data_IF_544839348571
#
_entry.id   IF_544839348571
#
_cell.length_a   1.000
_cell.length_b   1.000
_cell.length_c   1.000
_cell.angle_alpha   90.00
_cell.angle_beta   90.00
_cell.angle_gamma   90.00
#
_symmetry.space_group_name_H-M   'P 1'
#
loop_
_entity.id
_entity.type
_entity.pdbx_description
1 polymer ?
#
# COMPACT_ATOMS: atom_id res chain seq x y z
N UNK A 1 -15.79 76.68 42.69
CA UNK A 1 -16.67 75.59 43.18
C UNK A 1 -17.38 74.84 42.08
N UNK A 2 -17.38 73.79 41.10
CA UNK A 2 -16.42 72.40 41.38
C UNK A 2 -16.71 71.98 39.74
N UNK A 3 -15.36 71.20 39.27
CA UNK A 3 -15.32 70.78 38.24
C UNK A 3 -16.39 69.18 38.03
N UNK A 4 -16.91 68.87 37.00
CA UNK A 4 -17.17 67.67 36.83
C UNK A 4 -16.54 66.61 36.86
N UNK A 5 -15.95 65.36 37.74
CA UNK A 5 -15.31 64.30 36.98
C UNK A 5 -15.76 63.25 36.51
N UNK A 6 -15.88 63.04 35.10
CA UNK A 6 -16.04 62.47 34.26
C UNK A 6 -15.34 61.16 34.39
N UNK A 7 -16.36 60.27 35.10
CA UNK A 7 -15.29 58.33 34.96
C UNK A 7 -15.64 57.95 34.47
N UNK A 8 -14.19 57.96 33.55
CA UNK A 8 -14.04 56.77 32.22
C UNK A 8 -13.59 55.46 32.45
N UNK A 9 -13.48 55.43 33.75
CA UNK A 9 -13.30 54.26 34.25
C UNK A 9 -14.77 52.85 33.98
N UNK A 10 -15.99 53.74 34.43
CA UNK A 10 -16.77 52.88 34.53
C UNK A 10 -17.17 52.56 33.24
N UNK A 11 -17.25 53.82 32.25
CA UNK A 11 -17.71 53.31 30.79
C UNK A 11 -16.74 52.25 29.78
N UNK A 12 -15.87 52.09 30.40
CA UNK A 12 -14.62 51.42 29.81
C UNK A 12 -15.17 50.31 29.80
N UNK A 13 -15.26 49.86 31.57
CA UNK A 13 -15.85 48.81 31.77
C UNK A 13 -16.75 48.00 31.61
N UNK A 14 -17.66 48.77 31.23
CA UNK A 14 -18.85 48.31 30.72
C UNK A 14 -18.76 48.28 29.16
N UNK A 15 -18.29 48.92 28.41
CA UNK A 15 -18.04 48.74 26.99
C UNK A 15 -16.85 47.26 26.70
N UNK A 16 -16.24 47.37 27.81
CA UNK A 16 -15.20 45.71 27.92
C UNK A 16 -16.29 44.42 28.34
N UNK A 17 -17.42 44.40 28.96
CA UNK A 17 -17.83 43.40 29.80
C UNK A 17 -19.30 43.32 28.47
N UNK A 18 -19.49 44.60 27.62
CA UNK A 18 -20.33 44.51 26.17
C UNK A 18 -19.52 43.31 25.27
N UNK A 19 -18.39 43.71 25.03
CA UNK A 19 -17.72 43.27 23.88
C UNK A 19 -17.09 41.89 23.97
N UNK A 20 -17.15 41.35 25.84
CA UNK A 20 -17.07 40.13 26.00
C UNK A 20 -18.44 39.22 25.99
N UNK A 21 -19.41 39.55 26.26
CA UNK A 21 -20.41 39.04 26.50
C UNK A 21 -21.08 39.01 24.80
N UNK A 22 -20.54 39.55 24.05
CA UNK A 22 -20.59 39.55 22.11
C UNK A 22 -19.70 38.38 21.60
N UNK A 23 -18.42 38.46 22.19
CA UNK A 23 -17.86 37.52 21.54
C UNK A 23 -18.03 36.12 22.35
N UNK A 24 -18.22 35.89 23.54
CA UNK A 24 -19.34 34.76 24.79
C UNK A 24 -20.47 34.36 23.72
N UNK A 25 -20.97 35.22 23.15
CA UNK A 25 -22.31 34.76 22.64
C UNK A 25 -21.87 34.02 21.12
N UNK A 26 -21.10 34.90 20.79
CA UNK A 26 -20.77 33.89 18.97
C UNK A 26 -19.99 33.26 19.57
N UNK A 27 -19.12 32.79 20.37
CA UNK A 27 -18.22 31.42 20.81
C UNK A 27 -19.58 30.50 20.98
N UNK A 28 -20.05 30.80 21.92
CA UNK A 28 -21.35 29.92 22.55
C UNK A 28 -22.56 29.64 21.70
N UNK A 29 -22.51 30.75 20.62
CA UNK A 29 -23.49 29.80 19.41
C UNK A 29 -23.15 28.72 18.12
N UNK A 30 -21.51 29.22 18.16
CA UNK A 30 -20.75 28.51 17.48
C UNK A 30 -20.18 27.00 18.41
N UNK A 31 -20.42 26.85 19.07
CA UNK A 31 -20.03 26.45 20.15
C UNK A 31 -21.62 24.74 20.64
N UNK A 32 -22.77 25.58 20.35
CA UNK A 32 -24.16 25.25 20.56
C UNK A 32 -24.20 23.77 19.48
N UNK A 33 -24.00 24.25 18.17
CA UNK A 33 -23.78 23.41 17.25
C UNK A 33 -22.83 22.41 16.56
N UNK A 34 -21.79 22.69 17.31
CA UNK A 34 -20.69 22.06 17.78
C UNK A 34 -20.47 21.20 19.28
N UNK A 35 -21.25 21.27 19.85
CA UNK A 35 -21.22 20.47 21.57
C UNK A 35 -22.58 19.17 20.88
N UNK A 36 -23.33 18.83 20.27
CA UNK A 36 -24.20 17.89 20.09
C UNK A 36 -23.38 17.14 19.13
N UNK A 37 -22.45 16.91 18.03
CA UNK A 37 -22.05 16.40 17.08
C UNK A 37 -20.74 16.08 18.06
N UNK A 38 -19.83 16.91 18.93
CA UNK A 38 -18.63 16.29 19.88
C UNK A 38 -19.00 15.47 20.22
N UNK A 39 -20.01 15.20 21.41
CA UNK A 39 -20.72 15.03 22.42
C UNK A 39 -20.78 13.47 21.85
N UNK A 40 -21.37 13.13 20.81
CA UNK A 40 -22.02 11.68 20.36
C UNK A 40 -20.84 11.07 19.56
N UNK A 41 -20.13 11.95 18.99
CA UNK A 41 -18.68 11.36 18.58
C UNK A 41 -17.85 10.80 19.56
N UNK A 42 -17.83 11.36 20.73
CA UNK A 42 -16.72 11.75 21.72
C UNK A 42 -17.05 10.87 22.51
N UNK A 43 -18.31 10.27 22.89
CA UNK A 43 -19.09 9.00 23.63
C UNK A 43 -18.53 7.93 23.13
N UNK A 44 -18.75 7.90 21.62
CA UNK A 44 -18.53 6.49 20.77
C UNK A 44 -17.34 6.00 20.42
N UNK A 45 -16.52 7.07 20.59
CA UNK A 45 -14.53 7.39 20.59
C UNK A 45 -14.21 6.65 21.52
N UNK A 46 -14.74 7.20 22.69
CA UNK A 46 -14.05 6.95 24.26
C UNK A 46 -14.33 5.52 24.45
N UNK A 47 -15.06 4.29 23.76
CA UNK A 47 -15.06 3.09 23.72
C UNK A 47 -14.49 1.94 23.21
N UNK A 48 -13.70 2.67 22.20
CA UNK A 48 -12.42 2.49 21.13
C UNK A 48 -10.93 2.74 21.48
N UNK A 49 -10.06 2.15 21.87
CA UNK A 49 -8.95 2.74 22.47
C UNK A 49 -7.88 2.96 20.28
N UNK A 50 -8.02 4.10 20.27
CA UNK A 50 -7.84 4.71 19.12
C UNK A 50 -7.04 6.04 18.94
N UNK A 51 -7.03 6.40 17.73
CA UNK A 51 -6.50 8.16 17.29
C UNK A 51 -7.03 9.14 17.75
N UNK A 52 -8.61 9.10 17.43
CA UNK A 52 -9.47 9.46 17.39
C UNK A 52 -10.04 10.03 19.17
N UNK A 53 -9.35 9.00 19.79
CA UNK A 53 -9.75 8.89 21.34
C UNK A 53 -8.72 9.97 21.90
N UNK A 54 -7.73 9.31 21.44
CA UNK A 54 -6.74 10.63 22.09
C UNK A 54 -6.82 12.03 21.33
N UNK A 55 -7.14 12.16 19.98
CA UNK A 55 -7.61 13.43 19.43
C UNK A 55 -8.56 14.20 20.19
N UNK A 56 -9.55 13.09 20.34
CA UNK A 56 -10.83 13.86 20.81
C UNK A 56 -10.61 14.15 22.68
N UNK A 57 -9.59 13.59 23.08
CA UNK A 57 -9.29 13.85 24.84
C UNK A 57 -8.54 15.32 24.75
N UNK A 58 -7.47 15.28 23.67
CA UNK A 58 -6.79 16.49 23.56
C UNK A 58 -7.56 17.64 23.34
N UNK A 59 -9.03 18.01 22.39
CA UNK A 59 -9.33 18.50 22.26
C UNK A 59 -10.43 19.22 23.37
N UNK A 60 -10.78 17.78 24.22
CA UNK A 60 -11.70 18.02 25.26
C UNK A 60 -11.00 18.74 26.56
N UNK A 61 -9.51 18.38 26.67
CA UNK A 61 -8.59 18.90 27.50
C UNK A 61 -8.36 20.03 27.14
N UNK A 62 -8.15 20.90 25.98
CA UNK A 62 -7.86 21.94 25.31
C UNK A 62 -8.89 23.15 26.00
N UNK A 63 -10.17 22.50 25.51
CA UNK A 63 -11.57 23.24 25.36
C UNK A 63 -12.53 23.29 26.84
N UNK A 64 -12.42 22.18 27.00
CA UNK A 64 -13.55 22.09 28.74
C UNK A 64 -12.73 22.57 29.85
N UNK A 65 -11.50 22.21 29.73
CA UNK A 65 -10.73 22.47 31.45
C UNK A 65 -10.58 23.83 31.62
N UNK A 66 -10.29 24.17 30.17
CA UNK A 66 -10.30 26.18 30.47
C UNK A 66 -10.90 26.86 30.53
N UNK A 67 -12.07 26.45 29.70
CA UNK A 67 -13.30 26.81 29.91
C UNK A 67 -14.26 27.05 31.49
N UNK A 68 -13.77 26.00 32.35
CA UNK A 68 -14.50 25.58 33.25
C UNK A 68 -13.71 26.56 34.58
N UNK A 69 -12.10 26.54 33.84
CA UNK A 69 -11.26 27.42 35.33
C UNK A 69 -11.58 29.10 35.42
N UNK A 70 -11.87 29.40 33.42
CA UNK A 70 -12.81 30.72 33.14
C UNK A 70 -13.64 31.38 34.39
N UNK A 71 -14.79 30.53 34.08
CA UNK A 71 -16.09 30.00 35.20
C UNK A 71 -15.82 29.98 35.84
N UNK A 72 -14.83 29.54 37.00
CA UNK A 72 -14.52 29.40 38.66
C UNK A 72 -13.98 30.52 38.64
N UNK A 73 -12.89 31.41 38.04
CA UNK A 73 -12.16 32.88 38.18
C UNK A 73 -13.34 33.58 38.40
N UNK A 74 -14.18 33.63 37.32
CA UNK A 74 -15.52 34.52 37.41
C UNK A 74 -16.75 34.33 38.22
N UNK A 75 -16.85 33.09 39.11
CA UNK A 75 -17.81 32.96 39.81
C UNK A 75 -17.00 33.06 41.52
N UNK A 76 -15.95 32.87 41.52
CA UNK A 76 -14.67 33.27 42.57
C UNK A 76 -14.82 35.00 42.84
N UNK A 77 -14.70 35.69 41.83
CA UNK A 77 -14.48 37.12 42.16
C UNK A 77 -16.35 37.92 42.49
N UNK A 78 -16.71 37.11 42.02
CA UNK A 78 -18.15 37.84 42.39
C UNK A 78 -18.85 37.28 43.85
N UNK A 79 -17.56 36.13 44.17
CA UNK A 79 -18.30 35.95 45.70
C UNK A 79 -17.17 36.66 46.69
N UNK A 80 -15.77 37.18 46.48
CA UNK A 80 -15.63 37.70 47.00
C UNK A 80 -14.27 37.35 47.82
N UNK A 81 -14.38 35.31 47.71
CA UNK A 81 -13.36 34.88 48.35
C UNK A 81 -11.71 34.58 47.84
N UNK A 82 -11.71 35.70 47.02
CA UNK A 82 -9.98 35.46 47.04
C UNK A 82 -8.93 35.69 47.38
N UNK A 83 -8.75 34.72 48.43
CA UNK A 83 -7.40 34.73 48.65
C UNK A 83 -6.50 34.66 47.28
N UNK A 84 -5.09 35.88 47.42
CA UNK A 84 -4.52 36.14 46.03
C UNK A 84 -3.49 34.90 45.88
N UNK A 85 -3.33 33.64 46.97
CA UNK A 85 -2.85 32.47 46.37
C UNK A 85 -3.11 31.47 45.50
N UNK A 86 -4.57 31.54 45.22
CA UNK A 86 -5.21 30.42 44.98
C UNK A 86 -5.20 30.66 43.31
N UNK A 87 -5.29 32.12 42.18
CA UNK A 87 -5.02 32.67 41.13
C UNK A 87 -4.06 31.93 40.39
N UNK A 88 -2.60 31.77 41.30
CA UNK A 88 -1.35 31.34 40.50
C UNK A 88 -2.04 30.04 39.93
N UNK A 89 -2.08 28.95 40.83
CA UNK A 89 -2.30 27.83 40.79
C UNK A 89 -3.42 27.58 39.87
N UNK A 90 -4.35 28.58 39.68
CA UNK A 90 -5.64 28.36 38.17
C UNK A 90 -4.59 28.46 37.26
N UNK A 91 -3.78 29.41 36.89
CA UNK A 91 -3.12 30.09 35.67
C UNK A 91 -1.97 28.71 35.40
N UNK A 92 -1.40 28.37 36.54
CA UNK A 92 -0.16 27.22 35.87
C UNK A 92 -1.24 25.90 35.42
N UNK A 93 -2.74 25.70 35.68
CA UNK A 93 -3.58 24.53 35.78
C UNK A 93 -4.23 24.91 33.99
N UNK A 94 -4.01 26.12 34.12
CA UNK A 94 -4.66 26.37 32.55
C UNK A 94 -3.61 26.17 31.01
N UNK A 95 -2.20 26.30 31.68
CA UNK A 95 -1.29 26.09 31.17
C UNK A 95 -0.76 24.88 30.98
N UNK A 96 -1.19 24.35 31.79
CA UNK A 96 -0.57 22.65 31.74
C UNK A 96 -1.28 21.99 30.83
N UNK A 97 -2.85 22.04 31.19
CA UNK A 97 -3.72 21.24 30.54
C UNK A 97 -3.52 21.82 28.85
N UNK A 98 -3.43 23.02 28.34
CA UNK A 98 -3.30 23.37 27.26
C UNK A 98 -1.97 23.22 26.69
N UNK A 99 -0.86 22.86 26.92
CA UNK A 99 0.42 21.98 26.97
C UNK A 99 0.43 20.73 26.67
N UNK A 100 -0.39 20.21 27.82
CA UNK A 100 -1.01 18.28 27.62
C UNK A 100 -1.74 18.14 25.81
N UNK A 101 -2.41 19.05 25.74
CA UNK A 101 -2.97 18.78 24.41
C UNK A 101 -2.34 18.64 23.79
N UNK A 102 -1.59 19.84 23.55
CA UNK A 102 -0.53 20.40 22.42
C UNK A 102 0.12 19.31 21.83
N UNK A 103 0.75 18.86 22.50
CA UNK A 103 1.60 17.38 22.55
C UNK A 103 0.77 15.92 22.29
N UNK A 104 -0.16 15.75 22.85
CA UNK A 104 -1.13 14.63 22.36
C UNK A 104 -1.44 14.75 20.74
N UNK A 105 -1.82 16.07 20.53
CA UNK A 105 -2.31 16.26 19.19
C UNK A 105 -1.22 16.06 17.92
N UNK A 106 -0.30 17.15 18.87
CA UNK A 106 1.37 17.05 17.56
C UNK A 106 1.61 15.89 17.59
N UNK A 107 1.89 14.72 18.63
CA UNK A 107 2.02 13.42 18.31
C UNK A 107 1.33 12.41 17.49
N UNK A 108 0.10 12.93 16.93
CA UNK A 108 -0.76 12.44 16.08
C UNK A 108 -0.76 12.37 15.00
N UNK A 109 -0.55 14.06 14.85
CA UNK A 109 0.02 14.60 13.16
C UNK A 109 0.94 14.11 13.26
N UNK A 110 1.87 14.39 13.50
CA UNK A 110 3.65 13.50 13.17
C UNK A 110 3.17 11.94 12.74
N UNK A 111 2.71 11.41 13.42
CA UNK A 111 2.79 10.17 13.14
C UNK A 111 1.40 9.71 11.71
N UNK A 112 0.16 10.37 11.43
CA UNK A 112 0.53 10.53 9.65
C UNK A 112 1.08 11.08 9.12
N UNK A 113 1.88 11.79 8.86
CA UNK A 113 2.66 12.62 7.59
C UNK A 113 3.85 11.56 7.93
N UNK A 114 4.41 10.99 9.22
CA UNK A 114 5.37 9.81 9.12
C UNK A 114 4.68 8.78 7.53
N UNK A 115 3.37 8.49 7.73
CA UNK A 115 3.07 7.18 7.42
C UNK A 115 3.01 7.76 5.93
N UNK A 116 2.07 8.67 5.72
CA UNK A 116 2.52 9.28 4.12
C UNK A 116 3.28 9.41 3.51
N UNK A 117 4.70 10.15 4.20
CA UNK A 117 5.81 10.37 3.56
C UNK A 117 6.53 8.51 3.62
N UNK A 118 6.17 7.39 4.48
CA UNK A 118 6.95 6.22 4.13
C UNK A 118 6.08 5.44 2.94
N UNK A 119 4.81 5.63 2.70
CA UNK A 119 4.15 5.02 1.82
C UNK A 119 4.36 5.72 0.72
N UNK A 120 4.77 6.99 0.51
CA UNK A 120 5.16 7.46 -1.11
C UNK A 120 6.60 7.27 -1.14
N UNK A 121 6.93 6.79 -0.94
CA UNK A 121 8.62 6.17 -0.85
C UNK A 121 8.21 4.48 -1.12
N UNK A 122 7.65 3.65 -1.13
CA UNK A 122 6.96 2.44 -1.65
C UNK A 122 6.55 2.84 -2.35
N UNK A 123 5.57 3.47 -2.47
CA UNK A 123 4.44 3.66 -4.38
C UNK A 123 5.75 4.09 -5.03
N UNK A 124 6.89 4.83 -5.10
CA UNK A 124 7.23 5.37 -6.03
C UNK A 124 8.65 4.56 -6.94
N UNK A 125 9.25 3.34 -6.03
CA UNK A 125 9.75 2.17 -6.69
C UNK A 125 10.21 1.12 -5.92
N UNK A 126 9.90 1.29 -4.56
CA UNK A 126 10.33 0.01 -3.73
C UNK A 126 9.39 -0.61 -2.90
N UNK A 127 8.64 -1.09 -3.17
CA UNK A 127 7.34 -2.34 -2.99
C UNK A 127 8.23 -3.04 -1.81
N UNK A 128 9.34 -3.63 -1.80
CA UNK A 128 9.89 -4.37 -0.44
C UNK A 128 9.82 -3.60 0.51
N UNK A 129 10.07 -2.48 0.48
CA UNK A 129 9.97 -1.69 2.05
C UNK A 129 8.82 -1.29 2.46
N UNK A 130 8.65 -2.21 4.13
CA UNK A 130 7.72 -2.64 4.52
C UNK A 130 7.13 -1.17 5.50
N UNK A 131 5.81 -1.06 5.17
CA UNK A 131 5.79 0.43 6.65
C UNK A 131 6.04 -0.22 7.91
N UNK A 132 6.80 0.43 8.68
CA UNK A 132 6.86 0.03 10.44
C UNK A 132 5.42 0.14 11.27
N UNK A 133 4.61 -1.07 11.58
CA UNK A 133 3.61 -1.18 12.05
C UNK A 133 3.96 -1.14 14.10
N UNK A 134 3.93 -0.09 15.15
CA UNK A 134 4.36 0.24 16.14
C UNK A 134 3.04 0.70 16.85
N UNK A 135 2.26 -0.34 17.57
CA UNK A 135 1.22 -0.15 18.44
C UNK A 135 -0.21 -0.76 17.73
N UNK A 136 -1.40 -0.69 18.65
CA UNK A 136 -2.72 -1.35 18.05
C UNK A 136 -3.39 0.11 17.66
N UNK A 137 -3.48 0.91 17.03
CA UNK A 137 -4.07 2.08 16.39
C UNK A 137 -4.56 2.10 14.91
N UNK A 138 -5.34 2.85 14.66
CA UNK A 138 -6.07 2.61 13.53
C UNK A 138 -5.00 3.32 12.12
N UNK A 139 -4.21 3.70 13.03
CA UNK A 139 -3.38 4.42 11.68
C UNK A 139 -2.03 2.92 11.14
N UNK A 140 -1.89 2.17 12.40
CA UNK A 140 -0.78 0.93 12.21
C UNK A 140 -1.72 -0.08 11.56
N UNK A 141 -3.25 0.12 12.04
CA UNK A 141 -4.40 -1.11 10.69
C UNK A 141 -4.30 -0.71 9.67
N UNK A 142 -3.91 0.70 9.25
CA UNK A 142 -3.94 0.62 7.85
C UNK A 142 -2.46 0.54 7.18
N UNK A 143 -1.45 0.82 7.99
CA UNK A 143 -0.10 0.21 7.80
C UNK A 143 0.00 -0.96 7.57
N UNK A 144 -0.59 -1.93 8.26
CA UNK A 144 -1.01 -3.37 7.99
C UNK A 144 -1.70 -3.61 6.70
N UNK A 145 -2.84 -3.28 6.20
CA UNK A 145 -3.36 -3.35 5.04
C UNK A 145 -2.72 -3.17 3.96
N UNK A 146 -2.13 -1.94 4.00
CA UNK A 146 -0.96 -1.40 3.19
C UNK A 146 0.35 -1.94 2.43
N UNK A 147 1.16 -2.62 3.60
CA UNK A 147 1.68 -3.84 3.90
C UNK A 147 1.59 -4.57 3.26
N UNK A 148 0.32 -5.16 3.47
CA UNK A 148 -0.48 -6.64 2.35
C UNK A 148 -0.63 -6.40 1.50
N UNK A 149 -1.33 -5.39 0.77
CA UNK A 149 -1.76 -5.34 -0.47
C UNK A 149 -0.32 -5.19 -1.31
N UNK A 150 0.63 -4.04 -0.99
CA UNK A 150 2.25 -4.45 -1.60
C UNK A 150 2.95 -5.90 -1.62
N UNK A 151 2.54 -6.42 -0.73
CA UNK A 151 2.78 -7.92 -0.80
C UNK A 151 2.43 -8.68 -1.24
N UNK A 152 1.06 -8.73 -1.61
CA UNK A 152 0.42 -9.45 -2.84
C UNK A 152 0.88 -9.31 -4.68
N UNK A 153 0.98 -7.70 -4.69
CA UNK A 153 1.45 -7.31 -5.75
C UNK A 153 2.76 -7.29 -6.23
N UNK A 154 3.89 -7.71 -5.03
CA UNK A 154 4.94 -7.95 -5.14
C UNK A 154 5.14 -9.27 -5.68
N UNK A 155 4.16 -10.48 -5.28
CA UNK A 155 4.35 -11.99 -5.29
C UNK A 155 3.30 -11.92 -6.54
N UNK A 156 2.83 -10.73 -7.24
CA UNK A 156 2.21 -11.64 -8.78
C UNK A 156 3.26 -10.86 -9.62
N UNK A 157 3.70 -9.66 -9.43
CA UNK A 157 5.37 -9.44 -10.39
C UNK A 157 6.15 -10.32 -10.69
N UNK A 158 6.58 -11.50 -9.58
CA UNK A 158 7.43 -11.79 -9.02
C UNK A 158 7.12 -13.45 -9.58
N UNK A 159 5.34 -14.21 -9.84
CA UNK A 159 5.18 -14.72 -10.54
C UNK A 159 4.63 -14.33 -12.30
N UNK A 160 4.48 -13.34 -12.86
CA UNK A 160 4.53 -13.17 -13.62
C UNK A 160 6.07 -12.98 -14.47
N UNK A 161 7.29 -12.40 -13.70
CA UNK A 161 8.34 -12.54 -14.10
C UNK A 161 8.77 -13.96 -14.88
N UNK A 162 8.51 -14.66 -13.45
CA UNK A 162 9.04 -15.99 -13.47
C UNK A 162 7.98 -17.14 -15.11
N UNK A 163 6.88 -16.70 -14.99
CA UNK A 163 6.09 -17.13 -16.27
C UNK A 163 6.79 -16.66 -17.61
N UNK A 164 7.15 -15.64 -17.48
CA UNK A 164 8.12 -14.58 -18.91
C UNK A 164 9.26 -14.95 -19.30
N UNK A 165 10.03 -15.91 -17.74
CA UNK A 165 11.45 -16.34 -18.15
C UNK A 165 11.05 -17.68 -19.09
N UNK A 166 9.79 -18.61 -18.50
CA UNK A 166 9.56 -20.17 -18.87
C UNK A 166 9.21 -19.58 -20.34
N UNK A 167 8.98 -18.75 -20.47
CA UNK A 167 8.23 -18.64 -21.98
C UNK A 167 9.43 -18.23 -22.64
N UNK A 168 10.24 -17.16 -22.43
CA UNK A 168 11.46 -17.12 -22.98
C UNK A 168 12.41 -18.56 -23.05
N UNK A 169 12.72 -19.42 -21.94
CA UNK A 169 13.77 -20.76 -22.39
C UNK A 169 12.87 -21.37 -23.22
N UNK A 170 11.38 -21.69 -23.58
CA UNK A 170 10.56 -22.49 -24.46
C UNK A 170 11.38 -22.08 -25.88
N UNK A 171 11.01 -20.44 -25.69
CA UNK A 171 11.23 -20.29 -27.31
C UNK A 171 12.58 -20.31 -27.69
N UNK A 172 13.33 -19.96 -26.75
CA UNK A 172 15.10 -19.81 -26.80
C UNK A 172 15.28 -21.98 -27.33
N UNK A 173 14.47 -22.26 -26.96
CA UNK A 173 14.86 -23.98 -27.10
C UNK A 173 14.50 -24.25 -28.19
N UNK A 174 12.97 -23.99 -28.65
CA UNK A 174 12.39 -24.40 -30.23
C UNK A 174 13.40 -23.36 -30.99
N UNK A 175 13.70 -22.52 -31.07
CA UNK A 175 14.60 -21.39 -31.89
C UNK A 175 16.06 -22.29 -32.07
N UNK A 176 16.30 -22.75 -31.04
CA UNK A 176 17.93 -23.50 -31.18
C UNK A 176 17.73 -25.01 -32.21
N UNK A 177 16.21 -25.44 -31.97
CA UNK A 177 15.61 -26.84 -32.30
C UNK A 177 15.50 -26.28 -33.98
N UNK A 178 15.05 -24.97 -34.31
CA UNK A 178 14.60 -24.75 -35.90
C UNK A 178 16.18 -23.89 -36.71
N UNK A 179 16.76 -23.19 -35.78
CA UNK A 179 18.15 -22.85 -36.32
C UNK A 179 19.01 -24.16 -36.67
N UNK A 180 18.93 -24.91 -35.81
CA UNK A 180 19.84 -26.38 -36.59
C UNK A 180 19.45 -26.54 -37.49
N UNK A 181 19.83 -25.70 -38.76
CA UNK A 181 19.50 -26.20 -40.62
C UNK A 181 20.15 -27.29 -40.89
N UNK A 182 20.68 -28.23 -40.27
CA UNK A 182 21.45 -29.58 -41.00
C UNK A 182 20.76 -30.84 -40.66
N UNK A 183 19.30 -30.75 -40.02
CA UNK A 183 18.82 -32.20 -39.64
C UNK A 183 17.46 -32.68 -40.41
N UNK A 184 17.64 -32.10 -41.45
CA UNK A 184 16.17 -33.34 -42.24
C UNK A 184 16.08 -34.09 -42.28
N UNK A 185 17.56 -35.02 -42.09
CA UNK A 185 18.00 -35.91 -42.08
C UNK A 185 17.69 -36.63 -40.74
N UNK A 186 17.75 -35.71 -39.38
CA UNK A 186 17.54 -36.79 -37.98
C UNK A 186 16.06 -36.25 -38.05
N UNK A 187 15.09 -35.59 -38.31
CA UNK A 187 13.71 -35.82 -38.54
C UNK A 187 12.86 -37.56 -39.17
N UNK A 188 13.70 -36.89 -40.68
CA UNK A 188 12.94 -37.82 -41.37
C UNK A 188 13.59 -39.48 -40.40
N UNK A 189 14.51 -39.52 -39.90
CA UNK A 189 15.69 -40.50 -38.84
C UNK A 189 14.40 -40.81 -37.56
N UNK A 190 14.41 -39.70 -36.93
CA UNK A 190 13.01 -40.19 -35.75
C UNK A 190 11.52 -40.36 -36.52
N UNK A 191 11.46 -39.90 -37.72
CA UNK A 191 10.04 -40.49 -37.85
C UNK A 191 9.76 -41.62 -38.70
N UNK A 192 11.04 -42.19 -39.59
CA UNK A 192 10.89 -43.56 -40.04
C UNK A 192 10.96 -44.80 -38.77
N UNK A 193 11.73 -44.38 -37.57
CA UNK A 193 11.91 -45.35 -36.33
C UNK A 193 10.76 -45.16 -35.59
N UNK A 194 9.75 -44.32 -35.49
CA UNK A 194 8.39 -44.17 -35.18
C UNK A 194 7.41 -45.05 -35.87
N UNK A 195 7.03 -44.65 -36.93
CA UNK A 195 6.67 -45.64 -38.01
C UNK A 195 7.16 -47.23 -38.15
N UNK A 196 8.20 -47.75 -38.11
CA UNK A 196 8.65 -49.12 -38.50
C UNK A 196 8.12 -49.90 -36.81
N UNK A 197 8.54 -48.93 -36.03
CA UNK A 197 8.10 -49.39 -34.19
C UNK A 197 6.02 -49.62 -34.67
N UNK A 198 5.61 -48.70 -34.36
CA UNK A 198 4.06 -48.54 -34.70
C UNK A 198 3.71 -49.67 -35.59
N UNK A 199 4.30 -49.61 -36.97
CA UNK A 199 3.78 -50.92 -37.69
C UNK A 199 4.20 -52.20 -37.43
N UNK A 200 5.05 -52.59 -36.62
CA UNK A 200 5.32 -53.72 -36.10
C UNK A 200 6.34 -54.49 -37.42
N UNK A 201 7.04 -53.44 -38.12
CA UNK A 201 8.18 -53.86 -39.24
C UNK A 201 9.36 -53.96 -38.52
N UNK A 202 10.12 -55.36 -39.17
CA UNK A 202 11.30 -55.87 -38.66
C UNK A 202 12.51 -54.40 -39.51
N UNK A 203 12.12 -53.58 -40.25
CA UNK A 203 12.84 -52.76 -41.12
C UNK A 203 12.34 -51.48 -41.62
N UNK A 204 12.55 -50.11 -41.85
CA UNK A 204 11.97 -49.35 -43.07
C UNK A 204 12.77 -48.39 -43.22
N UNK A 205 12.91 -47.94 -44.04
CA UNK A 205 13.67 -46.85 -45.29
C UNK A 205 12.92 -45.70 -46.53
N UNK A 206 13.45 -44.59 -46.09
CA UNK A 206 12.83 -43.42 -46.60
C UNK A 206 13.97 -43.17 -47.94
N UNK A 207 13.56 -43.25 -49.05
CA UNK A 207 14.36 -43.16 -50.85
C UNK A 207 13.57 -41.98 -50.82
N UNK A 208 14.98 -40.40 -51.68
CA UNK A 208 14.31 -39.43 -52.43
C UNK A 208 14.60 -39.80 -53.63
N UNK A 209 13.18 -39.64 -54.76
CA UNK A 209 13.35 -39.80 -55.99
C UNK A 209 14.16 -38.47 -56.31
N UNK A 210 15.43 -38.19 -57.56
CA UNK A 210 15.72 -37.46 -58.18
C UNK A 210 16.20 -37.24 -59.38
N UNK A 211 15.53 -36.95 -60.47
CA UNK A 211 15.69 -37.42 -61.95
C UNK A 211 16.49 -38.82 -61.94
N UNK A 212 15.14 -39.88 -61.91
CA UNK A 212 14.97 -40.95 -61.98
C UNK A 212 15.89 -41.98 -61.42
N UNK A 213 16.65 -41.61 -60.50
CA UNK A 213 17.50 -42.48 -59.62
C UNK A 213 16.81 -42.26 -57.81
N UNK A 214 16.72 -43.22 -57.43
CA UNK A 214 16.48 -43.30 -55.95
C UNK A 214 17.56 -43.08 -54.61
N UNK A 215 17.66 -42.43 -54.13
CA UNK A 215 18.84 -42.29 -53.03
C UNK A 215 18.25 -42.54 -51.70
N UNK A 216 18.91 -43.14 -51.44
CA UNK A 216 18.30 -43.91 -49.56
C UNK A 216 19.14 -42.66 -48.76
N UNK A 217 18.16 -42.10 -48.32
CA UNK A 217 18.17 -40.55 -47.07
C UNK A 217 18.16 -41.12 -45.40
N UNK A 218 17.10 -42.40 -45.43
CA UNK A 218 17.58 -42.88 -43.80
C UNK A 218 17.37 -44.15 -44.08
N UNK A 219 17.78 -45.43 -43.33
CA UNK A 219 17.42 -46.63 -43.07
C UNK A 219 17.17 -46.50 -41.27
N UNK A 220 16.32 -48.01 -41.06
CA UNK A 220 15.87 -48.01 -39.94
C UNK A 220 15.81 -49.60 -39.76
N UNK A 221 16.74 -50.62 -38.74
CA UNK A 221 16.97 -51.97 -38.90
C UNK A 221 17.56 -52.67 -39.87
N UNK A 222 18.04 -52.24 -40.23
CA UNK A 222 19.50 -52.34 -41.88
C UNK A 222 20.90 -52.25 -41.46
N UNK A 223 21.27 -53.22 -41.42
CA UNK A 223 23.16 -53.34 -41.11
C UNK A 223 23.49 -52.10 -41.69
N UNK A 224 23.75 -50.81 -41.54
CA UNK A 224 24.27 -49.68 -42.50
C UNK A 224 25.81 -49.59 -42.48
N UNK A 225 26.37 -51.00 -42.51
CA UNK A 225 27.96 -50.95 -43.13
C UNK A 225 28.33 -50.52 -44.70
N UNK A 226 27.40 -50.03 -45.13
CA UNK A 226 27.72 -49.20 -46.31
C UNK A 226 27.10 -48.41 -46.89
N UNK A 227 27.50 -46.76 -46.15
CA UNK A 227 27.48 -45.56 -46.76
C UNK A 227 27.53 -45.20 -48.05
N UNK A 228 27.67 -46.10 -49.21
CA UNK A 228 27.98 -45.55 -50.45
C UNK A 228 26.59 -45.74 -51.07
N UNK A 229 26.48 -44.76 -51.51
CA UNK A 229 24.80 -44.70 -52.41
C UNK A 229 24.63 -45.22 -53.18
N UNK A 230 23.34 -46.10 -52.48
CA UNK A 230 22.75 -47.17 -53.24
C UNK A 230 21.93 -46.34 -54.39
N UNK A 231 22.32 -46.15 -55.38
CA UNK A 231 21.12 -45.31 -56.53
C UNK A 231 20.74 -46.42 -57.54
N UNK A 232 19.33 -46.83 -56.47
CA UNK A 232 18.73 -47.51 -57.98
C UNK A 232 17.71 -46.93 -58.94
N UNK A 233 18.24 -47.38 -59.92
CA UNK A 233 17.17 -46.97 -60.96
C UNK A 233 16.17 -47.31 -61.13
N UNK A 234 15.36 -46.42 -60.98
CA UNK A 234 13.31 -46.97 -61.52
C UNK A 234 13.17 -47.94 -62.50
N UNK A 235 12.42 -49.00 -62.41
CA UNK A 235 12.50 -50.04 -63.11
C UNK A 235 12.74 -51.22 -63.30
N UNK A 236 14.16 -51.26 -61.76
CA UNK A 236 14.63 -52.87 -61.41
C UNK A 236 14.27 -53.65 -60.86
N UNK A 237 13.07 -53.41 -60.22
CA UNK A 237 12.71 -54.67 -59.00
C UNK A 237 13.49 -54.47 -58.16
N UNK A 238 12.68 -54.55 -57.07
CA UNK A 238 12.94 -55.02 -55.76
C UNK A 238 12.42 -55.95 -55.07
N UNK A 239 13.29 -57.07 -55.09
CA UNK A 239 12.00 -58.16 -54.53
C UNK A 239 12.16 -58.05 -53.00
N UNK A 240 11.52 -57.51 -52.08
CA UNK A 240 10.69 -57.90 -50.93
C UNK A 240 10.92 -59.49 -50.24
#
# INVERSE_FOLDING_TARGET
>A
MGQPHFNFGVKAAVLLRSGYILCFLLVYIKNEIFEERMTKVAFESLNKQGILQNLVVAIILMAIIPLLLTIYIFHSEATGLLQKDNVQLTILLMVASACSGYILSRKTVISMIRLTKEARVTVQGNLRKQLKTQGKNEINELAQYFNQITGELQKSIEDLKTSKKVLQNVLLRIGNAMASSEKIDSILELTIETLTNALGAASGAIMLLKRETLHLMVSYGIDSHRHESIAIKQGSGIIG
#
